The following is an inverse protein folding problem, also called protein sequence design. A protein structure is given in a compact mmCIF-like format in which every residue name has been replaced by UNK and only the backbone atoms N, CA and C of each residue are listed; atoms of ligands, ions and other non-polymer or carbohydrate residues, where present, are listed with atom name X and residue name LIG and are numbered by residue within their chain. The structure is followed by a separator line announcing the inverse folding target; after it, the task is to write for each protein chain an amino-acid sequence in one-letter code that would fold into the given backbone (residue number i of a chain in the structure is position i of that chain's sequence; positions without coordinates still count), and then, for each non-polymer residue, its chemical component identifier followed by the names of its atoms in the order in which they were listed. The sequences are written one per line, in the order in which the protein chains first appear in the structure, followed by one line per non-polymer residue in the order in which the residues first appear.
data_IF_327889195880
#
_entry.id   IF_327889195880
#
_cell.length_a   1.000
_cell.length_b   1.000
_cell.length_c   1.000
_cell.angle_alpha   90.00
_cell.angle_beta   90.00
_cell.angle_gamma   90.00
#
_symmetry.space_group_name_H-M   'P 1'
#
loop_
_entity.id
_entity.type
_entity.pdbx_description
1 polymer ?
#
# COMPACT_ATOMS: atom_id res chain seq x y z
N UNK A 1 17.08 -0.13 -57.53
CA UNK A 1 17.18 0.72 -56.33
C UNK A 1 17.24 0.34 -55.02
N UNK A 2 18.79 0.26 -54.56
CA UNK A 2 18.45 -0.55 -53.60
C UNK A 2 17.82 -0.35 -52.20
N UNK A 3 17.25 -1.23 -51.52
CA UNK A 3 16.42 -1.04 -49.99
C UNK A 3 17.75 -1.58 -48.96
N UNK A 4 18.85 -0.56 -48.51
CA UNK A 4 19.22 -0.85 -47.02
C UNK A 4 19.45 0.51 -46.76
N UNK A 5 18.46 1.03 -46.07
CA UNK A 5 19.18 1.86 -45.08
C UNK A 5 18.47 2.11 -42.99
N UNK A 6 17.87 1.36 -42.92
CA UNK A 6 17.49 0.98 -41.64
C UNK A 6 17.94 -0.06 -40.84
N UNK A 7 19.27 -0.18 -40.62
CA UNK A 7 19.21 -1.22 -39.85
C UNK A 7 18.39 -0.99 -38.46
N UNK A 8 18.06 -2.60 -37.83
CA UNK A 8 16.95 -2.55 -36.88
C UNK A 8 17.89 -1.88 -35.32
N UNK A 9 16.89 -0.31 -35.15
CA UNK A 9 17.08 0.25 -33.62
C UNK A 9 15.85 -0.83 -33.31
N UNK A 10 16.63 -1.82 -32.86
CA UNK A 10 15.92 -2.13 -31.34
C UNK A 10 15.81 -1.52 -30.15
N UNK A 11 14.64 -1.15 -30.14
CA UNK A 11 13.83 -0.20 -29.46
C UNK A 11 14.03 -1.01 -27.98
N UNK A 12 14.08 -0.08 -26.84
CA UNK A 12 14.43 -0.64 -26.07
C UNK A 12 13.56 -1.63 -25.46
N UNK A 13 13.51 -2.72 -25.05
CA UNK A 13 12.19 -3.70 -24.38
C UNK A 13 11.07 -2.67 -23.83
N UNK A 14 10.12 -2.52 -24.35
CA UNK A 14 9.15 -1.43 -23.79
C UNK A 14 8.62 -2.44 -22.73
N UNK A 15 8.41 -1.83 -21.14
CA UNK A 15 7.97 -2.52 -19.62
C UNK A 15 6.93 -3.11 -20.32
N UNK A 16 6.93 -4.60 -19.51
CA UNK A 16 5.59 -5.08 -20.06
C UNK A 16 4.39 -4.48 -19.19
N UNK A 17 3.41 -4.52 -20.13
CA UNK A 17 1.86 -4.17 -19.73
C UNK A 17 1.69 -5.21 -18.76
N UNK A 18 1.71 -6.58 -19.51
CA UNK A 18 1.27 -7.58 -18.00
C UNK A 18 1.70 -7.49 -16.53
N UNK A 19 3.21 -7.29 -17.02
CA UNK A 19 3.37 -6.94 -15.35
C UNK A 19 3.47 -5.75 -14.73
N UNK A 20 2.97 -4.54 -15.11
CA UNK A 20 2.40 -3.24 -14.70
C UNK A 20 0.78 -4.01 -14.52
N UNK A 21 -0.02 -4.27 -15.19
CA UNK A 21 -1.07 -5.02 -14.37
C UNK A 21 -0.80 -6.15 -13.04
N UNK A 22 0.04 -6.37 -13.41
CA UNK A 22 0.31 -7.48 -11.59
C UNK A 22 1.07 -6.71 -10.64
N UNK A 23 2.01 -5.39 -10.91
CA UNK A 23 2.00 -4.41 -9.85
C UNK A 23 0.77 -4.05 -9.59
N UNK A 24 -0.14 -3.53 -10.29
CA UNK A 24 -1.36 -3.02 -9.57
C UNK A 24 -2.01 -3.60 -8.96
N UNK A 25 -2.35 -5.00 -9.04
CA UNK A 25 -3.40 -6.17 -8.39
C UNK A 25 -2.64 -6.42 -6.93
N UNK A 26 -1.24 -5.99 -6.97
CA UNK A 26 -0.26 -6.31 -5.62
C UNK A 26 -0.96 -5.20 -4.97
N UNK A 27 -1.11 -3.75 -5.10
CA UNK A 27 -1.38 -2.76 -4.27
C UNK A 27 -2.81 -2.52 -4.24
N UNK A 28 -3.44 -3.46 -4.86
CA UNK A 28 -4.70 -3.55 -4.44
C UNK A 28 -5.04 -4.71 -3.21
N UNK A 29 -4.07 -5.70 -3.23
CA UNK A 29 -4.16 -7.04 -1.75
C UNK A 29 -3.68 -6.11 -1.00
N UNK A 30 -2.32 -5.63 -1.65
CA UNK A 30 -1.62 -5.09 0.22
C UNK A 30 -2.50 -3.77 0.48
N UNK A 31 -3.64 -3.66 0.24
CA UNK A 31 -4.71 -2.19 0.63
C UNK A 31 -5.66 -3.29 1.71
N UNK A 32 -6.18 -4.47 0.98
CA UNK A 32 -6.84 -5.17 1.76
C UNK A 32 -6.53 -5.68 2.62
N UNK A 33 -5.16 -6.64 2.55
CA UNK A 33 -4.30 -7.15 3.80
C UNK A 33 -4.68 -6.31 4.87
N UNK A 34 -4.42 -4.61 5.14
CA UNK A 34 -3.92 -3.63 6.11
C UNK A 34 -5.17 -3.55 7.06
N UNK A 35 -6.53 -3.26 5.62
CA UNK A 35 -7.90 -3.09 6.02
C UNK A 35 -8.60 -4.27 6.64
N UNK A 36 -8.17 -5.24 6.16
CA UNK A 36 -8.54 -7.06 6.41
C UNK A 36 -10.06 -6.80 5.87
N UNK A 37 -10.49 -6.44 4.99
CA UNK A 37 -11.74 -5.67 3.86
C UNK A 37 -11.28 -5.88 2.54
N UNK A 38 -12.17 -6.97 1.61
CA UNK A 38 -11.85 -7.28 0.15
C UNK A 38 -12.49 -5.49 -0.35
N UNK A 39 -12.14 -4.66 -1.32
CA UNK A 39 -12.77 -3.35 -1.52
C UNK A 39 -13.90 -3.39 -2.61
N UNK A 40 -14.12 -4.78 -3.04
CA UNK A 40 -15.13 -5.43 -4.07
C UNK A 40 -16.90 -5.37 -3.27
N UNK A 41 -16.17 -5.89 -1.52
CA UNK A 41 -17.20 -6.33 -1.04
C UNK A 41 -17.84 -4.95 -0.03
N UNK A 42 -16.76 -3.97 -0.01
CA UNK A 42 -17.23 -2.83 1.01
C UNK A 42 -17.42 -2.26 -0.23
N UNK A 43 -17.81 -1.62 -1.70
CA UNK A 43 -17.86 -0.93 -1.98
C UNK A 43 -19.19 -1.09 -2.93
N UNK A 44 -19.52 -2.40 -3.36
CA UNK A 44 -20.20 -3.00 -4.23
C UNK A 44 -21.54 -3.08 -3.33
N UNK A 45 -22.89 -1.84 -3.91
CA UNK A 45 -24.01 -2.14 -2.69
C UNK A 45 -23.61 -1.46 -1.30
N UNK A 46 -22.87 -0.75 -0.94
CA UNK A 46 -22.44 0.69 -0.26
C UNK A 46 -22.51 1.64 -0.98
N UNK A 47 -23.17 2.81 0.30
CA UNK A 47 -22.92 3.93 -0.11
C UNK A 47 -21.49 4.62 0.74
N UNK A 48 -20.62 5.09 -0.36
CA UNK A 48 -18.94 5.57 -0.17
C UNK A 48 -19.19 6.94 -0.59
N UNK A 49 -18.55 7.79 0.59
CA UNK A 49 -18.68 9.58 0.59
C UNK A 49 -18.40 9.97 -0.88
N UNK A 50 -16.54 8.94 -0.88
CA UNK A 50 -16.09 9.26 -2.06
C UNK A 50 -16.67 9.06 -3.30
N UNK A 51 -18.49 8.45 -3.37
CA UNK A 51 -18.45 8.03 -4.63
C UNK A 51 -19.95 9.03 -4.67
N UNK A 52 -20.03 9.53 -6.04
CA UNK A 52 -21.58 10.23 -6.33
C UNK A 52 -22.85 9.56 -6.36
N UNK A 53 -22.67 8.18 -6.55
CA UNK A 53 -23.68 7.02 -6.43
C UNK A 53 -23.24 5.61 -6.06
N UNK A 54 -24.51 5.08 -5.57
CA UNK A 54 -24.19 3.75 -5.05
C UNK A 54 -23.41 2.65 -6.36
N UNK A 55 -22.32 2.16 -6.44
CA UNK A 55 -22.09 0.51 -6.93
C UNK A 55 -22.88 -0.41 -7.08
N UNK A 56 -23.65 -0.83 -8.21
CA UNK A 56 -24.60 -1.88 -7.90
C UNK A 56 -23.84 -3.15 -8.43
N UNK A 57 -22.77 -3.39 -9.11
CA UNK A 57 -21.74 -4.85 -9.99
C UNK A 57 -20.82 -4.06 -10.13
N UNK A 58 -20.41 -5.62 -10.47
CA UNK A 58 -18.87 -5.37 -10.21
C UNK A 58 -17.89 -4.22 -11.52
N UNK A 59 -18.42 -4.26 -12.40
CA UNK A 59 -18.13 -3.55 -13.82
C UNK A 59 -18.59 -2.33 -13.27
N UNK A 60 -19.18 -1.48 -12.86
CA UNK A 60 -19.60 -0.41 -11.91
C UNK A 60 -17.87 0.09 -11.49
N UNK A 61 -17.68 -0.69 -10.33
CA UNK A 61 -16.66 -0.44 -9.60
C UNK A 61 -15.46 -0.43 -10.58
N UNK A 62 -15.14 -1.81 -11.49
CA UNK A 62 -13.97 -1.57 -12.41
C UNK A 62 -14.19 -0.29 -13.01
N UNK A 63 -15.05 0.31 -13.80
CA UNK A 63 -15.57 1.51 -14.25
C UNK A 63 -15.14 2.43 -13.68
N UNK A 64 -15.39 2.76 -12.29
CA UNK A 64 -15.09 4.19 -11.63
C UNK A 64 -13.48 3.90 -11.30
N UNK A 65 -12.59 2.83 -11.08
CA UNK A 65 -11.28 2.52 -10.94
C UNK A 65 -10.33 2.81 -12.20
N UNK A 66 -11.02 2.68 -13.26
CA UNK A 66 -10.78 2.57 -14.86
C UNK A 66 -10.68 4.23 -14.72
N UNK A 67 -11.28 4.83 -14.36
CA UNK A 67 -11.20 6.37 -14.54
C UNK A 67 -10.45 7.35 -12.95
N UNK A 68 -9.66 6.35 -12.38
CA UNK A 68 -8.92 6.86 -11.29
C UNK A 68 -9.07 6.80 -9.93
N UNK A 69 -10.30 6.27 -9.54
CA UNK A 69 -10.71 6.14 -8.33
C UNK A 69 -9.87 5.40 -7.49
N UNK A 70 -9.55 5.69 -6.07
CA UNK A 70 -8.93 5.25 -5.47
C UNK A 70 -9.66 5.50 -4.31
N UNK A 71 -9.52 4.42 -3.14
CA UNK A 71 -9.93 4.86 -1.62
C UNK A 71 -8.83 5.59 -0.87
N UNK A 72 -9.11 6.49 0.23
CA UNK A 72 -8.45 7.22 1.26
C UNK A 72 -7.88 6.22 2.19
N UNK A 73 -6.98 6.70 2.69
CA UNK A 73 -5.88 5.89 3.32
C UNK A 73 -6.46 5.82 4.48
N UNK A 74 -6.55 4.89 5.07
CA UNK A 74 -7.03 4.02 6.59
C UNK A 74 -6.06 3.96 7.92
N UNK A 75 -6.72 4.94 8.59
CA UNK A 75 -5.34 4.95 9.61
C UNK A 75 -4.54 3.86 9.63
N UNK A 76 -5.18 2.71 9.91
CA UNK A 76 -4.73 1.13 10.51
C UNK A 76 -3.30 1.01 9.31
N UNK A 77 -3.09 1.78 8.30
CA UNK A 77 -2.06 1.43 7.47
C UNK A 77 -1.24 2.85 7.45
N UNK A 78 -0.16 1.86 7.95
CA UNK A 78 1.33 2.88 8.01
C UNK A 78 1.52 3.95 6.80
N UNK A 79 2.55 4.92 6.81
CA UNK A 79 2.72 6.07 5.88
C UNK A 79 3.50 5.06 4.83
N UNK A 80 4.69 4.78 5.12
CA UNK A 80 5.19 4.01 4.25
C UNK A 80 4.60 2.99 3.38
N UNK A 81 4.11 2.26 3.83
CA UNK A 81 2.74 0.88 3.25
C UNK A 81 2.12 2.16 2.08
N UNK A 82 1.24 3.03 2.57
CA UNK A 82 0.42 3.82 1.96
C UNK A 82 1.49 3.83 0.98
N UNK A 83 2.54 4.74 0.70
CA UNK A 83 3.39 5.24 0.31
C UNK A 83 3.44 4.14 -0.95
N UNK A 84 3.88 2.93 -0.88
CA UNK A 84 4.06 1.89 -1.54
C UNK A 84 2.62 1.84 -2.55
N UNK A 85 1.66 1.39 -1.66
CA UNK A 85 -0.04 0.80 -2.14
C UNK A 85 0.15 2.28 -3.55
N UNK A 86 0.27 3.52 -3.30
CA UNK A 86 -0.17 4.74 -4.08
C UNK A 86 0.59 4.71 -4.96
N UNK A 87 2.13 4.29 -5.32
CA UNK A 87 2.75 3.79 -6.45
C UNK A 87 3.19 2.43 -7.24
N UNK A 88 2.18 1.49 -6.55
CA UNK A 88 1.89 0.36 -7.10
C UNK A 88 0.44 0.20 -8.17
N UNK A 89 -0.73 1.29 -7.70
CA UNK A 89 -1.71 1.52 -8.11
C UNK A 89 -1.93 2.72 -8.83
N UNK A 90 -1.23 3.09 -9.70
CA UNK A 90 -1.21 4.31 -10.49
C UNK A 90 -1.71 4.17 -11.60
N UNK A 91 -2.34 5.08 -11.76
CA UNK A 91 -3.18 5.31 -13.31
C UNK A 91 -2.82 5.02 -14.57
N UNK A 92 -1.74 5.39 -14.53
CA UNK A 92 0.04 5.21 -15.55
C UNK A 92 0.41 4.02 -15.32
N UNK A 93 0.59 2.83 -16.08
CA UNK A 93 1.01 1.57 -15.56
C UNK A 93 2.35 2.44 -15.85
N UNK A 94 3.26 3.33 -16.75
CA UNK A 94 4.63 3.38 -16.58
C UNK A 94 4.90 4.25 -15.68
N UNK A 95 4.18 4.31 -14.53
CA UNK A 95 4.41 5.26 -13.10
C UNK A 95 4.57 4.20 -12.45
N UNK A 96 4.21 3.23 -12.53
CA UNK A 96 4.32 1.83 -11.50
C UNK A 96 5.61 1.18 -11.51
N UNK A 97 6.03 1.21 -10.20
CA UNK A 97 7.45 0.33 -9.85
C UNK A 97 7.42 -0.66 -10.05
N UNK A 98 8.73 -1.19 -10.46
CA UNK A 98 9.23 -2.88 -10.77
C UNK A 98 9.02 -3.54 -9.46
N UNK A 99 8.03 -4.98 -9.61
CA UNK A 99 8.18 -5.65 -8.32
C UNK A 99 9.34 -5.98 -7.77
N UNK A 100 9.90 -5.91 -8.50
CA UNK A 100 11.53 -6.05 -7.64
C UNK A 100 11.37 -4.65 -6.83
N UNK A 101 11.28 -3.21 -7.11
CA UNK A 101 11.40 -2.02 -6.20
C UNK A 101 10.26 -2.12 -4.87
N UNK A 102 9.26 -2.75 -5.53
CA UNK A 102 8.24 -2.79 -4.66
C UNK A 102 8.78 -3.83 -3.00
N UNK A 103 9.30 -4.90 -3.66
CA UNK A 103 10.13 -6.13 -2.85
C UNK A 103 11.18 -5.38 -1.89
N UNK A 104 11.74 -4.57 -2.27
CA UNK A 104 13.21 -4.09 -2.11
C UNK A 104 12.41 -3.04 -0.56
N UNK A 105 11.26 -2.21 -0.93
CA UNK A 105 10.74 -1.43 0.10
C UNK A 105 10.27 -1.97 1.06
N UNK A 106 8.91 -3.22 0.56
CA UNK A 106 8.52 -3.68 2.11
C UNK A 106 9.29 -4.61 2.64
N UNK A 107 10.68 -4.56 2.66
CA UNK A 107 12.13 -5.07 3.14
C UNK A 107 12.65 -4.84 4.04
N UNK A 108 12.84 -3.80 3.45
CA UNK A 108 13.28 -2.55 4.44
C UNK A 108 12.08 -1.88 5.46
N UNK A 109 11.01 -1.47 4.77
CA UNK A 109 9.97 -1.07 6.50
C UNK A 109 9.72 -2.18 7.51
N UNK A 110 10.13 -3.62 7.02
CA UNK A 110 9.57 -4.74 8.17
C UNK A 110 11.10 -5.02 8.73
N UNK A 111 12.42 -4.49 8.19
CA UNK A 111 13.78 -4.24 8.71
C UNK A 111 13.85 -3.36 9.91
N UNK A 112 13.06 -1.81 9.38
CA UNK A 112 12.96 -0.90 10.42
C UNK A 112 11.99 -1.25 11.61
N UNK A 113 10.90 -2.10 11.28
CA UNK A 113 9.90 -2.10 12.04
C UNK A 113 10.55 -3.30 13.57
N UNK A 114 11.71 -4.23 12.46
CA UNK A 114 11.70 -5.37 13.70
C UNK A 114 12.54 -4.34 14.58
N UNK A 115 13.67 -3.89 14.03
CA UNK A 115 14.97 -2.85 15.46
C UNK A 115 13.80 -1.71 16.26
N UNK A 116 12.74 -1.11 15.57
CA UNK A 116 12.20 -0.65 16.45
C UNK A 116 11.39 -1.04 17.92
N UNK A 117 11.23 -2.90 17.41
CA UNK A 117 10.61 -3.19 18.44
C UNK A 117 11.30 -3.65 19.24
N UNK A 118 13.43 -3.87 19.28
CA UNK A 118 14.24 -4.63 20.12
C UNK A 118 14.19 -3.24 20.89
N UNK A 119 14.57 -1.85 20.17
CA UNK A 119 14.66 -0.62 21.35
C UNK A 119 13.54 -0.34 22.22
N UNK A 120 12.44 -0.83 21.80
CA UNK A 120 11.26 -0.55 22.79
C UNK A 120 11.63 -1.73 24.33
N UNK A 121 12.10 -2.93 23.85
CA UNK A 121 12.29 -4.03 24.69
C UNK A 121 13.91 -3.91 25.50
N UNK A 122 15.05 -2.90 25.28
CA UNK A 122 16.02 -2.71 25.95
C UNK A 122 15.61 -1.65 26.50
N UNK A 123 14.78 -0.94 26.52
CA UNK A 123 14.63 0.11 27.35
C UNK A 123 14.21 0.00 28.72
N UNK A 124 13.84 -1.06 29.57
CA UNK A 124 13.49 -1.49 30.71
C UNK A 124 14.49 -2.18 31.77
N UNK A 125 15.16 -1.10 31.66
CA UNK A 125 16.44 -1.30 33.30
C UNK A 125 16.82 -0.18 33.64
N UNK A 126 16.13 -0.46 34.69
CA UNK A 126 16.50 1.60 35.69
C UNK A 126 15.75 1.33 36.53
N UNK A 127 15.82 0.21 37.91
CA UNK A 127 15.43 0.81 38.82
C UNK A 127 14.04 1.32 39.77
N UNK A 128 13.86 0.48 40.73
CA UNK A 128 12.61 0.52 41.34
C UNK A 128 13.53 0.81 42.42
N UNK A 129 12.76 2.20 44.01
CA UNK A 129 13.83 2.46 44.84
C UNK A 129 12.01 2.94 45.79
N UNK A 130 11.29 2.08 46.06
CA UNK A 130 10.30 2.48 47.16
C UNK A 130 10.96 2.41 48.81
N UNK A 131 10.44 3.53 49.57
CA UNK A 131 10.45 3.16 50.91
C UNK A 131 9.19 3.91 51.03
N UNK A 132 8.25 3.40 52.03
CA UNK A 132 8.14 4.32 53.20
C UNK A 132 6.09 4.41 52.86
N UNK A 133 5.61 3.45 54.26
CA UNK A 133 4.20 3.53 54.10
C UNK A 133 4.49 4.51 55.10
N UNK A 134 3.14 5.76 55.17
CA UNK A 134 2.61 6.56 56.26
C UNK A 134 1.41 7.23 55.77
N UNK A 135 -0.15 6.76 56.51
CA UNK A 135 -1.03 6.59 55.77
C UNK A 135 -2.33 8.25 55.81
N UNK A 136 -3.25 8.62 55.36
CA UNK A 136 -3.96 9.03 56.19
C UNK A 136 -5.35 8.95 55.26
N UNK A 137 -6.29 8.78 55.59
CA UNK A 137 -7.85 8.58 56.22
C UNK A 137 -8.56 8.78 55.41
N UNK A 138 -9.79 8.28 54.64
CA UNK A 138 -11.26 8.32 54.14
C UNK A 138 -11.69 10.18 54.46
N UNK A 139 -12.52 10.42 53.49
CA UNK A 139 -13.28 11.30 53.30
C UNK A 139 -14.19 11.26 51.79
#
# INVERSE_FOLDING_TARGET
MPLAKYPALRLPPEPSLRGMADVFSFGVVLYELFTRTLLIASHVGTKRQELPYVLNTVEDFATVVSRGYRPSRMTVIPFPIWATITDCWQQDPLRRPSMSVVAQRLLRIAAEDSLSAEELSSGANGSGRQPGCAGCVIS
#
